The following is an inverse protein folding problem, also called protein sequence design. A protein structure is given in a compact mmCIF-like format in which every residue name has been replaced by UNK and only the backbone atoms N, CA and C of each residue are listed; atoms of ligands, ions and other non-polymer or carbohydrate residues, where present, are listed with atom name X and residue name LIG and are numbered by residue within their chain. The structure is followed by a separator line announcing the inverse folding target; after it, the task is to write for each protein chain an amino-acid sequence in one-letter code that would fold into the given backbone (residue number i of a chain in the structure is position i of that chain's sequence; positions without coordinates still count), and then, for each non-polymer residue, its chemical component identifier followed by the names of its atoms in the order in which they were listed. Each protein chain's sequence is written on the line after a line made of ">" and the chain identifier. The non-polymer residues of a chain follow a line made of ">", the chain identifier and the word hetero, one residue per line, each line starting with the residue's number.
data_IF_409976503144
#
_entry.id   IF_409976503144
#
_cell.length_a   1.000
_cell.length_b   1.000
_cell.length_c   1.000
_cell.angle_alpha   90.00
_cell.angle_beta   90.00
_cell.angle_gamma   90.00
#
_symmetry.space_group_name_H-M   'P 1'
#
loop_
_entity.id
_entity.type
_entity.pdbx_description
1 polymer ?
#
# COMPACT_ATOMS: atom_id res chain seq x y z
N UNK A 1 -47.60 7.64 -12.95
CA UNK A 1 -46.51 6.15 -13.21
C UNK A 1 -45.26 6.47 -13.40
N UNK A 2 -44.57 7.33 -14.42
CA UNK A 2 -43.06 7.84 -14.04
C UNK A 2 -42.39 8.05 -12.77
N UNK A 3 -43.17 8.93 -11.98
CA UNK A 3 -43.39 9.36 -10.77
C UNK A 3 -42.74 8.36 -9.49
N UNK A 4 -43.46 7.27 -9.77
CA UNK A 4 -43.42 6.16 -8.73
C UNK A 4 -42.37 5.28 -9.10
N UNK A 5 -41.75 4.98 -10.27
CA UNK A 5 -40.55 4.35 -10.80
C UNK A 5 -39.21 5.12 -10.58
N UNK A 6 -39.64 6.11 -10.20
CA UNK A 6 -38.39 6.93 -10.28
C UNK A 6 -38.01 7.13 -8.07
N UNK A 7 -39.37 7.18 -7.85
CA UNK A 7 -39.15 7.52 -6.27
C UNK A 7 -38.71 5.94 -5.51
N UNK A 8 -39.06 5.13 -6.38
CA UNK A 8 -38.83 3.74 -5.64
C UNK A 8 -37.20 3.25 -5.72
N UNK A 9 -36.78 3.69 -7.37
CA UNK A 9 -35.16 3.65 -7.06
C UNK A 9 -34.60 4.47 -6.52
N UNK A 10 -34.70 5.41 -5.96
CA UNK A 10 -34.18 6.41 -4.85
C UNK A 10 -34.26 5.93 -3.55
N UNK A 11 -35.02 4.95 -2.85
CA UNK A 11 -35.36 4.32 -1.83
C UNK A 11 -34.88 2.83 -1.63
N UNK A 12 -34.75 2.38 -2.97
CA UNK A 12 -34.03 0.99 -3.07
C UNK A 12 -32.58 1.22 -2.34
N UNK A 13 -32.06 2.49 -3.57
CA UNK A 13 -30.36 2.99 -3.05
C UNK A 13 -30.38 3.42 -1.42
N UNK A 14 -30.89 3.78 -1.17
CA UNK A 14 -30.80 4.70 -0.05
C UNK A 14 -30.87 3.60 1.01
N UNK A 15 -31.74 2.33 1.05
CA UNK A 15 -31.71 0.91 1.73
C UNK A 15 -30.78 0.16 1.68
N UNK A 16 -29.68 0.06 0.55
CA UNK A 16 -28.66 -0.64 -0.33
C UNK A 16 -27.89 -0.04 1.16
N UNK A 17 -27.72 1.44 1.09
CA UNK A 17 -26.25 2.19 1.94
C UNK A 17 -26.47 1.31 2.73
N UNK A 18 -27.96 1.43 3.66
CA UNK A 18 -27.81 1.13 4.97
C UNK A 18 -27.56 -0.40 5.33
N UNK A 19 -27.16 -1.10 4.20
CA UNK A 19 -26.47 -3.04 4.44
C UNK A 19 -25.41 -2.31 4.38
N UNK A 20 -24.50 -1.55 3.95
CA UNK A 20 -22.79 -1.74 3.91
C UNK A 20 -22.33 -1.77 5.21
N UNK A 21 -23.44 -1.18 6.11
CA UNK A 21 -22.61 -0.93 7.88
C UNK A 21 -23.15 -3.00 8.54
N UNK A 22 -23.80 -3.52 7.73
CA UNK A 22 -24.05 -5.03 8.48
C UNK A 22 -23.26 -5.57 7.84
N UNK A 23 -22.26 -5.50 7.19
CA UNK A 23 -21.10 -6.54 6.38
C UNK A 23 -20.32 -6.80 7.37
N UNK A 24 -19.80 -5.93 8.03
CA UNK A 24 -18.78 -5.72 9.33
C UNK A 24 -19.26 -6.25 10.46
N UNK A 25 -20.63 -6.47 10.62
CA UNK A 25 -21.39 -7.05 11.68
C UNK A 25 -21.07 -8.56 12.46
N UNK A 26 -21.02 -8.79 13.64
CA UNK A 26 -21.28 -10.15 13.93
C UNK A 26 -21.85 -10.82 13.59
N UNK A 27 -23.04 -10.40 13.23
CA UNK A 27 -24.27 -11.44 12.22
C UNK A 27 -23.44 -12.12 10.82
N UNK A 28 -22.15 -11.67 10.38
CA UNK A 28 -22.06 -11.74 9.23
C UNK A 28 -20.73 -12.76 9.75
N UNK A 29 -19.89 -11.71 10.41
CA UNK A 29 -18.85 -12.69 10.33
C UNK A 29 -18.47 -13.47 11.41
N UNK A 30 -19.70 -13.97 12.41
CA UNK A 30 -19.41 -15.07 13.35
C UNK A 30 -19.67 -16.43 12.67
N UNK A 31 -21.06 -16.78 11.28
CA UNK A 31 -20.91 -17.39 10.60
C UNK A 31 -19.97 -18.02 9.70
N UNK A 32 -19.32 -16.87 9.50
CA UNK A 32 -18.24 -17.04 8.05
C UNK A 32 -16.95 -17.32 9.41
N UNK A 33 -16.54 -17.22 9.92
CA UNK A 33 -15.39 -17.63 10.86
C UNK A 33 -15.74 -19.16 11.22
N UNK A 34 -16.80 -19.31 11.78
CA UNK A 34 -17.43 -20.85 12.12
C UNK A 34 -17.25 -21.69 10.94
N UNK A 35 -17.55 -21.22 9.72
CA UNK A 35 -17.77 -21.81 8.71
C UNK A 35 -16.38 -22.40 8.00
N UNK A 36 -15.56 -21.57 8.04
CA UNK A 36 -14.26 -21.31 7.71
C UNK A 36 -13.09 -21.78 8.49
N UNK A 37 -13.67 -22.10 9.75
CA UNK A 37 -12.68 -22.57 11.16
C UNK A 37 -11.46 -21.88 10.85
N UNK A 38 -12.27 -20.56 11.37
CA UNK A 38 -10.90 -18.96 10.91
C UNK A 38 -10.48 -19.08 12.87
N UNK A 39 -9.30 -19.34 13.03
CA UNK A 39 -8.65 -19.22 14.36
C UNK A 39 -8.78 -17.56 14.84
N UNK A 40 -9.87 -16.82 14.86
CA UNK A 40 -9.84 -15.14 14.79
C UNK A 40 -11.43 -14.88 15.34
N UNK A 41 -11.25 -13.80 15.68
CA UNK A 41 -12.20 -13.13 16.39
C UNK A 41 -13.40 -12.10 15.66
N UNK A 42 -14.31 -11.81 15.28
CA UNK A 42 -15.00 -11.28 14.57
C UNK A 42 -14.26 -10.09 14.10
N UNK A 43 -13.78 -9.17 15.62
CA UNK A 43 -12.93 -7.81 15.64
C UNK A 43 -11.96 -7.86 14.63
N UNK A 44 -11.22 -8.63 14.95
CA UNK A 44 -10.20 -9.30 13.76
C UNK A 44 -10.10 -9.53 12.26
N UNK A 45 -11.23 -10.19 12.17
CA UNK A 45 -11.89 -10.11 10.87
C UNK A 45 -12.31 -8.81 9.95
N UNK A 46 -13.26 -8.13 11.01
CA UNK A 46 -13.62 -6.68 10.41
C UNK A 46 -12.86 -5.83 9.75
N UNK A 47 -11.78 -5.33 10.42
CA UNK A 47 -10.74 -4.72 9.61
C UNK A 47 -10.24 -5.42 8.21
N UNK A 48 -10.63 -6.56 7.93
CA UNK A 48 -10.21 -7.13 6.64
C UNK A 48 -10.98 -7.10 5.61
N UNK A 49 -12.35 -7.17 6.26
CA UNK A 49 -13.62 -7.35 5.26
C UNK A 49 -13.92 -5.74 5.16
N UNK A 50 -14.59 -5.25 3.80
CA UNK A 50 -14.88 -3.81 3.35
C UNK A 50 -16.32 -3.98 2.71
N UNK A 51 -17.01 -3.13 2.49
CA UNK A 51 -18.06 -3.06 1.52
C UNK A 51 -17.75 -1.85 0.93
N UNK A 52 -18.44 -1.61 -0.35
CA UNK A 52 -18.84 -0.21 -1.12
C UNK A 52 -19.92 -0.43 -1.85
N UNK A 53 -20.26 0.28 -2.23
CA UNK A 53 -21.61 0.69 -3.32
C UNK A 53 -21.13 1.56 -4.05
N UNK A 54 -20.63 1.62 -5.13
CA UNK A 54 -20.76 2.28 -6.42
C UNK A 54 -21.66 3.40 -6.54
N UNK A 55 -21.41 4.84 -7.37
CA UNK A 55 -22.45 5.39 -7.39
C UNK A 55 -23.64 5.35 -8.29
N UNK A 56 -24.84 5.35 -7.77
CA UNK A 56 -26.10 5.13 -8.50
C UNK A 56 -26.37 3.75 -9.36
N UNK A 57 -25.68 3.02 -8.26
CA UNK A 57 -26.27 1.38 -8.52
C UNK A 57 -26.50 1.05 -7.23
N UNK A 58 -27.40 -0.32 -6.97
CA UNK A 58 -27.27 -1.02 -6.31
C UNK A 58 -26.75 -2.18 -6.11
N UNK A 59 -25.69 -2.26 -6.75
CA UNK A 59 -24.18 -3.00 -6.54
C UNK A 59 -23.55 -2.94 -5.34
N UNK A 60 -23.35 -3.84 -4.73
CA UNK A 60 -22.41 -3.59 -3.32
C UNK A 60 -21.13 -4.79 -3.49
N UNK A 61 -19.91 -3.99 -3.27
CA UNK A 61 -18.52 -4.51 -3.38
C UNK A 61 -17.90 -5.27 -2.33
N UNK A 62 -18.13 -6.35 -1.73
CA UNK A 62 -16.83 -7.05 -0.78
C UNK A 62 -15.67 -7.10 -1.16
N UNK A 63 -15.05 -6.56 -0.14
CA UNK A 63 -13.52 -6.41 -0.68
C UNK A 63 -13.10 -7.46 0.44
N UNK A 64 -11.70 -8.25 0.64
CA UNK A 64 -11.36 -8.85 1.51
C UNK A 64 -9.90 -8.94 1.23
N UNK A 65 -8.75 -8.95 2.32
CA UNK A 65 -7.55 -8.64 2.28
C UNK A 65 -7.08 -9.21 3.36
N UNK A 66 -6.28 -9.86 3.12
CA UNK A 66 -5.36 -11.48 3.52
C UNK A 66 -4.27 -11.30 2.98
N UNK A 67 -3.08 -11.98 4.14
CA UNK A 67 -1.71 -12.67 3.44
C UNK A 67 -1.91 -13.34 2.82
N UNK A 68 -2.98 -14.43 2.40
CA UNK A 68 -2.99 -15.52 2.00
C UNK A 68 -4.50 -15.17 0.57
N UNK A 69 -3.67 -15.23 -0.35
CA UNK A 69 -4.96 -14.98 -1.91
C UNK A 69 -6.08 -16.06 -2.01
N UNK A 70 -5.52 -17.01 -1.69
CA UNK A 70 -6.70 -18.36 -1.35
C UNK A 70 -7.80 -17.93 -0.02
N UNK A 71 -7.17 -18.25 0.65
CA UNK A 71 -8.23 -17.47 1.97
C UNK A 71 -9.17 -15.98 1.86
N UNK A 72 -8.41 -15.26 1.39
CA UNK A 72 -9.08 -13.89 1.22
C UNK A 72 -10.39 -14.00 0.00
N UNK A 73 -9.92 -15.00 -0.98
CA UNK A 73 -11.17 -15.21 -2.04
C UNK A 73 -12.27 -16.34 -1.18
N UNK A 74 -11.88 -17.09 -0.30
CA UNK A 74 -12.74 -18.29 0.57
C UNK A 74 -13.59 -16.89 1.54
N UNK A 75 -12.80 -16.37 2.57
CA UNK A 75 -13.62 -15.37 3.13
C UNK A 75 -14.39 -14.16 2.27
N UNK A 76 -13.93 -13.82 1.12
CA UNK A 76 -14.93 -13.25 0.56
C UNK A 76 -16.58 -13.41 0.00
N UNK A 77 -16.32 -14.79 -0.63
CA UNK A 77 -17.15 -15.61 -0.64
C UNK A 77 -18.02 -15.96 0.38
N UNK A 78 -17.52 -17.18 1.19
CA UNK A 78 -18.48 -17.04 2.75
C UNK A 78 -19.29 -15.49 3.30
N UNK A 79 -18.67 -14.54 3.36
CA UNK A 79 -18.94 -13.14 3.88
C UNK A 79 -20.46 -12.80 2.97
N UNK A 80 -20.19 -12.97 1.61
CA UNK A 80 -21.40 -12.54 0.52
C UNK A 80 -22.73 -13.48 0.97
N UNK A 81 -22.39 -14.99 0.85
CA UNK A 81 -23.77 -15.88 1.04
C UNK A 81 -23.95 -15.58 2.68
N UNK A 82 -23.38 -15.60 3.81
CA UNK A 82 -23.57 -15.00 4.91
C UNK A 82 -24.46 -13.71 5.05
N UNK A 83 -23.89 -12.58 4.60
CA UNK A 83 -24.68 -11.43 4.14
C UNK A 83 -26.09 -11.75 3.11
N UNK A 84 -26.01 -12.43 2.44
CA UNK A 84 -26.94 -12.69 1.17
C UNK A 84 -27.91 -13.28 2.65
N UNK A 85 -27.53 -14.15 3.09
CA UNK A 85 -28.88 -15.18 4.08
C UNK A 85 -29.03 -13.74 5.17
N UNK A 86 -28.49 -12.64 6.02
CA UNK A 86 -28.49 -11.83 6.54
C UNK A 86 -29.95 -10.94 6.15
N UNK A 87 -29.21 -10.21 5.13
CA UNK A 87 -30.34 -9.30 4.28
C UNK A 87 -31.91 -10.39 4.32
N UNK A 88 -31.66 -11.60 3.76
CA UNK A 88 -33.41 -12.00 3.94
C UNK A 88 -33.90 -12.39 4.55
N UNK A 89 -33.03 -12.46 5.89
CA UNK A 89 -33.65 -12.47 7.06
C UNK A 89 -34.22 -11.70 8.11
N UNK A 90 -33.52 -10.46 7.65
CA UNK A 90 -33.91 -8.91 7.73
C UNK A 90 -35.41 -8.33 6.83
N UNK A 91 -35.06 -8.97 6.04
CA UNK A 91 -36.47 -8.40 4.99
C UNK A 91 -37.40 -9.38 4.94
N UNK A 92 -37.74 -10.45 6.11
CA UNK A 92 -38.36 -11.80 6.41
C UNK A 92 -38.57 -12.68 5.17
N UNK A 93 -37.56 -12.83 4.31
CA UNK A 93 -37.91 -13.58 3.17
C UNK A 93 -37.17 -14.42 3.42
N UNK A 94 -37.82 -15.93 3.21
CA UNK A 94 -36.97 -16.97 3.72
C UNK A 94 -35.94 -17.28 2.59
N UNK A 95 -34.64 -18.05 3.28
CA UNK A 95 -33.50 -18.51 2.94
C UNK A 95 -34.03 -18.88 1.42
N UNK A 96 -33.66 -18.54 0.15
CA UNK A 96 -33.32 -19.22 -1.25
C UNK A 96 -32.21 -20.17 -0.81
N UNK A 97 -32.44 -21.82 -0.55
CA UNK A 97 -32.02 -23.20 -0.99
C UNK A 97 -31.33 -23.40 -2.97
N UNK A 98 -30.21 -23.11 -2.89
CA UNK A 98 -29.91 -23.51 -4.29
C UNK A 98 -30.14 -24.96 -4.31
N UNK A 99 -31.50 -24.69 -5.70
CA UNK A 99 -31.79 -25.57 -6.13
C UNK A 99 -33.31 -26.06 -5.89
N UNK A 100 -34.56 -24.53 -5.93
CA UNK A 100 -35.68 -24.48 -5.89
C UNK A 100 -36.09 -24.61 -6.93
N UNK A 101 -36.42 -25.03 -7.96
CA UNK A 101 -37.46 -24.92 -9.11
C UNK A 101 -38.14 -24.17 -8.99
N UNK A 102 -38.98 -23.16 -9.70
CA UNK A 102 -39.52 -22.44 -9.61
C UNK A 102 -40.98 -22.30 -10.01
N UNK A 103 -41.63 -22.65 -8.92
CA UNK A 103 -43.53 -22.96 -9.59
C UNK A 103 -44.01 -21.96 -9.24
N UNK A 104 -44.71 -20.69 -9.98
CA UNK A 104 -45.04 -19.20 -9.57
C UNK A 104 -46.47 -19.69 -9.13
N UNK A 105 -47.24 -20.12 -7.71
CA UNK A 105 -48.57 -19.76 -7.53
C UNK A 105 -48.25 -19.51 -6.06
N UNK A 106 -48.77 -18.56 -5.33
CA UNK A 106 -50.08 -18.42 -4.44
C UNK A 106 -50.06 -17.23 -3.80
N UNK A 107 -51.04 -16.06 -4.77
CA UNK A 107 -51.41 -14.59 -4.13
C UNK A 107 -51.44 -14.54 -2.76
N UNK A 108 -51.13 -13.30 -2.41
CA UNK A 108 -51.53 -12.98 -0.89
C UNK A 108 -51.59 -11.45 -1.02
N UNK A 109 -52.60 -11.08 -1.03
CA UNK A 109 -52.40 -9.25 -1.07
C UNK A 109 -52.12 -9.05 0.19
N UNK A 110 -51.38 -8.12 0.58
CA UNK A 110 -51.50 -7.11 1.53
C UNK A 110 -50.19 -5.94 1.04
N UNK A 111 -50.40 -4.62 0.86
CA UNK A 111 -49.41 -4.02 1.04
C UNK A 111 -47.91 -4.13 0.77
N UNK A 112 -47.36 -5.32 0.27
CA UNK A 112 -46.14 -5.72 -0.30
C UNK A 112 -45.00 -5.06 -0.16
N UNK A 113 -43.81 -4.41 0.30
CA UNK A 113 -42.85 -3.88 0.40
C UNK A 113 -42.12 -5.09 -0.08
N UNK A 114 -41.85 -5.00 -1.17
CA UNK A 114 -40.80 -6.27 -2.10
C UNK A 114 -39.65 -6.15 -1.55
N UNK A 115 -39.82 -7.54 -0.92
CA UNK A 115 -38.41 -7.87 -0.03
C UNK A 115 -37.59 -7.26 -0.59
N UNK A 116 -36.34 -7.14 -0.36
CA UNK A 116 -34.58 -6.80 -0.86
C UNK A 116 -34.05 -8.09 -1.12
N UNK A 117 -33.84 -8.70 -1.91
CA UNK A 117 -32.83 -10.08 -2.10
C UNK A 117 -31.20 -9.88 -2.46
N UNK A 118 -30.53 -10.10 -1.82
CA UNK A 118 -29.36 -10.24 -2.06
C UNK A 118 -28.92 -11.84 -2.64
N UNK A 119 -28.11 -10.79 -4.05
CA UNK A 119 -27.57 -12.22 -4.87
C UNK A 119 -26.06 -12.44 -4.87
N UNK A 120 -25.45 -13.29 -5.12
CA UNK A 120 -23.91 -13.16 -5.26
C UNK A 120 -24.09 -13.27 -7.02
N UNK A 121 -23.55 -12.28 -7.81
CA UNK A 121 -23.73 -11.89 -9.25
C UNK A 121 -22.18 -12.40 -9.69
N UNK A 122 -20.67 -12.10 -9.14
CA UNK A 122 -19.61 -12.56 -9.28
C UNK A 122 -19.20 -12.98 -7.96
N UNK A 123 -18.75 -14.21 -7.67
CA UNK A 123 -17.95 -14.78 -7.06
C UNK A 123 -16.36 -14.44 -6.86
N UNK A 124 -15.80 -14.27 -5.86
CA UNK A 124 -14.50 -14.02 -5.12
C UNK A 124 -13.07 -14.90 -6.14
N UNK A 125 -12.80 -13.96 -6.77
CA UNK A 125 -11.30 -14.81 -7.69
C UNK A 125 -10.37 -14.74 -6.61
N UNK A 126 -9.23 -15.68 -6.73
CA UNK A 126 -8.38 -15.57 -6.23
C UNK A 126 -7.28 -14.95 -7.37
N UNK A 127 -6.89 -13.83 -6.34
CA UNK A 127 -5.99 -12.82 -6.97
C UNK A 127 -4.30 -13.30 -7.45
N UNK A 128 -4.47 -12.67 -8.82
CA UNK A 128 -2.89 -13.29 -8.91
C UNK A 128 -1.83 -12.20 -9.03
N UNK A 129 -1.79 -11.24 -8.17
CA UNK A 129 -0.55 -10.56 -7.42
C UNK A 129 -0.97 -9.90 -6.33
N UNK A 130 0.07 -9.88 -5.51
CA UNK A 130 -0.41 -8.93 -4.14
C UNK A 130 -0.62 -7.55 -4.84
N UNK A 131 -1.60 -6.71 -3.88
CA UNK A 131 -2.17 -5.14 -3.42
C UNK A 131 -1.02 -4.13 -2.82
N UNK A 132 0.04 -5.04 -1.88
CA UNK A 132 0.41 -4.71 -1.05
C UNK A 132 1.92 -5.08 -0.54
N UNK A 133 2.82 -5.43 -0.63
CA UNK A 133 3.38 -3.32 -0.12
C UNK A 133 3.60 -3.41 -1.77
N UNK A 134 3.80 -2.39 -2.70
CA UNK A 134 4.09 -1.87 -3.75
C UNK A 134 5.75 -1.52 -3.83
N UNK A 135 6.59 -3.08 -3.91
CA UNK A 135 7.66 -2.84 -3.68
C UNK A 135 8.54 -1.80 -4.75
N UNK A 136 7.80 -1.80 -6.18
CA UNK A 136 8.82 -1.56 -7.70
C UNK A 136 8.32 0.27 -7.19
N UNK A 137 7.39 0.97 -6.77
CA UNK A 137 7.47 2.36 -6.04
C UNK A 137 8.14 2.29 -4.87
N UNK A 138 7.98 1.83 -3.68
CA UNK A 138 8.95 2.07 -2.56
C UNK A 138 10.41 2.16 -2.71
N UNK A 139 10.80 1.32 -4.01
CA UNK A 139 12.13 0.95 -4.49
C UNK A 139 12.73 2.68 -5.22
N UNK A 140 11.68 2.62 -6.15
CA UNK A 140 11.87 4.09 -7.01
C UNK A 140 12.22 5.11 -6.16
N UNK A 141 11.30 5.99 -4.72
CA UNK A 141 11.25 6.08 -3.98
C UNK A 141 12.15 6.60 -2.94
N UNK A 142 12.60 5.38 -2.78
CA UNK A 142 14.14 5.08 -1.83
C UNK A 142 15.29 5.39 -2.70
N UNK A 143 15.40 4.89 -4.04
CA UNK A 143 16.76 5.34 -5.05
C UNK A 143 16.80 6.92 -5.08
N UNK A 144 15.52 7.39 -5.21
CA UNK A 144 15.28 8.70 -5.23
C UNK A 144 15.56 9.89 -4.03
N UNK A 145 14.80 9.31 -2.60
CA UNK A 145 15.66 10.20 -1.66
C UNK A 145 17.26 9.67 -1.59
N UNK A 146 17.45 8.56 -1.74
CA UNK A 146 19.14 8.31 -1.67
C UNK A 146 19.91 9.09 -2.11
N UNK A 147 19.96 9.67 -3.66
CA UNK A 147 20.05 10.17 -4.81
C UNK A 147 20.49 11.28 -3.92
N UNK A 148 19.33 12.05 -3.12
CA UNK A 148 19.14 13.22 -3.19
C UNK A 148 19.95 13.74 -2.04
N UNK A 149 19.76 12.65 -1.13
CA UNK A 149 20.93 13.04 0.29
C UNK A 149 22.29 12.62 -0.08
N UNK A 150 22.52 11.97 -0.91
CA UNK A 150 23.93 11.59 -1.69
C UNK A 150 23.92 12.84 -2.34
N UNK A 151 23.42 13.55 -3.19
CA UNK A 151 24.02 14.98 -3.66
C UNK A 151 24.08 15.55 -2.70
N UNK A 152 23.10 16.24 -1.52
CA UNK A 152 22.94 16.98 -0.45
C UNK A 152 24.42 16.77 0.37
N UNK A 153 24.37 15.82 0.68
CA UNK A 153 26.19 15.60 1.78
C UNK A 153 27.33 15.65 0.62
N UNK A 154 27.25 15.08 -0.79
CA UNK A 154 28.54 15.33 -1.62
C UNK A 154 28.74 17.11 -1.41
N UNK A 155 27.57 17.54 -1.64
CA UNK A 155 27.82 19.35 -2.11
C UNK A 155 28.38 19.75 -0.78
N UNK A 156 27.08 19.28 0.82
CA UNK A 156 27.95 20.01 1.74
C UNK A 156 29.47 19.76 1.76
N UNK A 157 29.79 18.18 1.79
CA UNK A 157 31.71 17.90 2.39
C UNK A 157 32.20 18.66 1.35
N UNK A 158 31.91 18.92 -0.16
CA UNK A 158 32.89 20.12 -0.64
C UNK A 158 32.83 21.35 -0.61
N UNK A 159 31.63 21.88 0.29
CA UNK A 159 31.81 23.48 0.53
C UNK A 159 32.60 23.83 2.03
N UNK A 160 32.54 22.32 2.86
CA UNK A 160 33.13 22.54 3.77
C UNK A 160 34.80 21.91 4.03
N UNK A 161 34.99 21.40 2.71
CA UNK A 161 36.63 21.14 2.32
C UNK A 161 37.36 22.41 2.24
N UNK A 162 37.79 23.23 2.93
CA UNK A 162 38.82 24.00 3.29
C UNK A 162 40.18 23.64 3.03
N UNK A 163 40.52 22.21 2.56
CA UNK A 163 41.90 22.15 2.46
C UNK A 163 42.62 22.60 1.31
N UNK A 164 43.22 23.30 1.64
CA UNK A 164 44.48 24.03 0.16
C UNK A 164 45.22 22.78 -0.67
N UNK A 165 44.81 22.41 -2.01
CA UNK A 165 45.22 21.35 -2.72
C UNK A 165 46.63 21.67 -3.66
N UNK A 166 46.50 22.73 -4.01
CA UNK A 166 47.23 23.54 -4.90
C UNK A 166 47.94 24.64 -4.53
N UNK A 167 48.65 24.80 -5.31
CA UNK A 167 49.94 25.95 -5.20
C UNK A 167 49.01 27.70 -5.31
N UNK A 168 48.42 27.48 -6.02
CA UNK A 168 47.09 28.75 -6.65
C UNK A 168 46.07 28.66 -5.16
N UNK A 169 46.01 27.85 -4.86
CA UNK A 169 44.98 28.02 -3.67
C UNK A 169 45.89 28.75 -2.16
N UNK A 170 47.38 28.09 -2.20
CA UNK A 170 47.87 28.22 -1.65
C UNK A 170 48.59 29.91 -1.23
N UNK A 171 48.61 30.58 -2.67
CA UNK A 171 48.60 31.72 -2.82
C UNK A 171 47.92 32.91 -2.96
N UNK A 172 46.61 32.22 -2.93
CA UNK A 172 45.29 32.66 -2.65
C UNK A 172 44.64 33.44 -1.33
N UNK A 173 44.98 32.22 -0.54
CA UNK A 173 44.48 32.26 0.96
C UNK A 173 46.20 33.33 1.99
N UNK A 174 47.08 32.78 1.19
CA UNK A 174 48.12 33.64 1.91
C UNK A 174 48.11 34.86 1.32
N UNK A 175 48.01 35.46 0.63
CA UNK A 175 48.44 36.72 0.03
C UNK A 175 49.71 36.97 -0.59
N UNK A 176 50.73 35.66 -0.55
CA UNK A 176 51.99 35.88 -1.13
C UNK A 176 52.18 34.40 -1.71
N UNK A 177 53.49 35.21 -2.63
CA UNK A 177 54.24 33.80 -3.74
C UNK A 177 54.42 32.62 -2.74
N UNK A 178 54.60 31.64 -2.74
CA UNK A 178 55.01 30.67 -2.02
C UNK A 178 56.89 30.64 -2.94
N UNK A 179 57.70 29.91 -1.78
CA UNK A 179 58.82 30.33 -2.24
C UNK A 179 59.41 28.70 -2.57
N UNK A 180 58.75 28.01 -2.92
CA UNK A 180 59.00 26.24 -3.15
C UNK A 180 58.14 25.58 -3.08
N UNK A 181 57.71 24.43 -3.64
CA UNK A 181 56.95 23.39 -2.90
C UNK A 181 58.07 22.45 -2.76
N UNK A 182 57.78 21.60 -2.05
CA UNK A 182 58.71 20.67 -1.09
C UNK A 182 57.32 18.99 -1.63
N UNK A 183 58.24 17.92 -2.40
CA UNK A 183 57.12 16.86 -2.90
C UNK A 183 56.97 15.74 -1.80
N UNK A 184 56.23 15.56 -1.30
CA UNK A 184 55.97 14.23 0.10
C UNK A 184 56.35 13.58 -0.40
N UNK A 185 57.61 12.72 0.35
CA UNK A 185 57.73 11.51 0.20
C UNK A 185 57.31 10.61 1.45
N UNK A 186 56.51 9.45 1.27
CA UNK A 186 56.12 8.79 2.42
C UNK A 186 57.62 7.97 2.80
N UNK A 187 58.62 7.86 2.53
CA UNK A 187 59.66 7.19 2.68
C UNK A 187 60.70 8.08 3.73
N UNK A 188 60.31 9.36 3.51
CA UNK A 188 61.15 10.42 4.51
C UNK A 188 61.73 10.25 5.93
N UNK A 189 60.60 9.99 6.34
CA UNK A 189 60.84 9.02 8.24
C UNK A 189 61.96 7.77 7.87
N UNK A 190 61.88 6.98 6.91
CA UNK A 190 63.73 6.31 7.17
C UNK A 190 64.68 6.45 6.85
N UNK A 191 64.55 7.46 5.59
CA UNK A 191 66.27 7.82 5.15
C UNK A 191 65.83 9.63 4.88
N UNK A 192 66.96 10.05 6.27
CA UNK A 192 67.37 11.73 6.06
C UNK A 192 67.69 12.14 5.19
N UNK A 193 67.47 13.14 4.32
CA UNK A 193 67.98 13.66 3.22
C UNK A 193 69.34 14.20 2.66
N UNK A 194 70.16 13.59 3.99
CA UNK A 194 71.89 14.48 4.11
C UNK A 194 72.34 12.97 3.24
N UNK A 195 71.68 11.74 3.15
CA UNK A 195 71.70 10.61 2.98
C UNK A 195 71.65 9.97 1.28
N UNK A 196 70.94 10.56 0.58
CA UNK A 196 70.22 10.64 -0.56
C UNK A 196 70.57 11.63 -1.90
N UNK A 197 71.47 11.44 -1.59
CA UNK A 197 72.18 12.32 -3.36
C UNK A 197 71.17 12.15 -4.53
N UNK A 198 70.57 12.45 -4.71
CA UNK A 198 69.95 12.69 -6.39
C UNK A 198 67.73 12.59 -6.29
N UNK A 199 67.84 12.42 -4.59
CA UNK A 199 66.19 12.36 -4.64
C UNK A 199 65.51 13.86 -4.87
N UNK A 200 64.24 13.46 -5.81
CA UNK A 200 63.25 14.73 -5.81
C UNK A 200 63.21 15.67 -4.73
N UNK A 201 63.52 15.25 -3.62
CA UNK A 201 63.81 16.15 -2.47
C UNK A 201 64.90 16.57 -2.28
N UNK A 202 65.71 16.07 -2.40
CA UNK A 202 67.04 16.44 -2.06
C UNK A 202 67.32 17.92 -3.16
N UNK A 203 66.71 17.87 -4.42
CA UNK A 203 66.88 18.82 -5.71
C UNK A 203 66.03 19.70 -5.48
N UNK A 204 65.04 19.73 -4.93
CA UNK A 204 64.00 20.84 -4.13
C UNK A 204 64.69 21.64 -3.22
N UNK A 205 65.68 21.86 -2.45
CA UNK A 205 66.35 22.41 -1.70
C UNK A 205 67.46 22.92 -2.71
N UNK A 206 67.92 22.53 -3.39
CA UNK A 206 69.41 23.11 -3.98
C UNK A 206 68.64 24.49 -5.07
N UNK A 207 67.73 24.96 -5.53
CA UNK A 207 66.98 26.06 -6.24
C UNK A 207 66.80 26.41 -5.37
#
# INVERSE_FOLDING_TARGET
>A
QVGDAYSGGLFVQQRVKSYVDVIDSPAVLDPVIQELGLDMTYTELAPQVSAQTPPNTVLLNVTVTDTSPTRAAEIANATATAFAAEIARLEGAPPVSEGATTDPVTSATTDSEVPVQATVIKPAEVPGSPISPRTRLNLLLGLLLGALIGVGIAVLRHTLDTSVKSVEDLEEAAGSTPLGTIVHDPEADSNPLVTLRGSARAEAFRT
#
